data_IF_771341377634
#
_entry.id   IF_771341377634
#
_cell.length_a   1.000
_cell.length_b   1.000
_cell.length_c   1.000
_cell.angle_alpha   90.00
_cell.angle_beta   90.00
_cell.angle_gamma   90.00
#
_symmetry.space_group_name_H-M   'P 1'
#
loop_
_entity.id
_entity.type
_entity.pdbx_description
1 polymer ?
#
# COMPACT_ATOMS: atom_id res chain seq x y z
N UNK A 1 -43.49 -4.11 -21.18
CA UNK A 1 -42.59 -4.49 -20.26
C UNK A 1 -41.46 -4.64 -21.08
N UNK A 2 -40.07 -4.14 -20.84
CA UNK A 2 -38.75 -3.49 -21.55
C UNK A 2 -38.06 -3.82 -20.54
N UNK A 3 -36.83 -4.56 -20.80
CA UNK A 3 -35.91 -4.70 -19.92
C UNK A 3 -34.75 -4.02 -19.90
N UNK A 4 -34.00 -3.71 -19.17
CA UNK A 4 -32.95 -2.79 -19.51
C UNK A 4 -31.30 -3.63 -18.81
N UNK A 5 -30.30 -3.00 -20.11
CA UNK A 5 -28.95 -3.93 -19.92
C UNK A 5 -28.06 -3.89 -19.05
N UNK A 6 -27.15 -4.71 -18.12
CA UNK A 6 -25.81 -4.46 -18.73
C UNK A 6 -24.28 -3.64 -18.12
N UNK A 7 -25.17 -2.76 -18.44
CA UNK A 7 -23.62 -1.49 -18.55
C UNK A 7 -22.89 -1.11 -17.18
N UNK A 8 -23.12 -1.92 -15.76
CA UNK A 8 -22.28 -1.95 -14.48
C UNK A 8 -20.98 -2.97 -14.66
N UNK A 9 -20.86 -4.08 -15.68
CA UNK A 9 -19.67 -4.99 -16.14
C UNK A 9 -18.97 -4.35 -16.96
N UNK A 10 -19.28 -3.60 -17.52
CA UNK A 10 -17.57 -3.27 -18.63
C UNK A 10 -17.05 -2.39 -17.86
N UNK A 11 -17.47 -1.31 -16.98
CA UNK A 11 -16.14 0.04 -16.19
C UNK A 11 -15.04 -0.88 -15.78
N UNK A 12 -15.37 -1.73 -15.06
CA UNK A 12 -14.15 -2.92 -14.02
C UNK A 12 -13.43 -3.82 -15.10
N UNK A 13 -13.74 -3.81 -16.22
CA UNK A 13 -13.03 -5.06 -17.22
C UNK A 13 -11.92 -4.25 -17.79
N UNK A 14 -12.51 -2.93 -17.90
CA UNK A 14 -11.39 -1.73 -19.09
C UNK A 14 -10.68 -1.50 -17.64
N UNK A 15 -10.89 -0.86 -16.80
CA UNK A 15 -9.26 -0.96 -15.54
C UNK A 15 -8.31 -2.46 -15.34
N UNK A 16 -9.20 -3.54 -15.00
CA UNK A 16 -8.44 -4.65 -15.36
C UNK A 16 -7.40 -5.01 -16.60
N UNK A 17 -8.40 -4.48 -18.04
CA UNK A 17 -7.50 -4.62 -19.12
C UNK A 17 -6.57 -3.54 -19.28
N UNK A 18 -6.58 -2.38 -18.65
CA UNK A 18 -5.61 -1.23 -19.22
C UNK A 18 -3.90 -1.95 -18.25
N UNK A 19 -4.03 -2.27 -17.39
CA UNK A 19 -3.09 -2.87 -16.27
C UNK A 19 -2.38 -3.69 -17.50
N UNK A 20 -3.02 -4.89 -18.11
CA UNK A 20 -2.24 -5.72 -18.79
C UNK A 20 -1.80 -5.12 -20.19
N UNK A 21 -1.88 -4.04 -20.50
CA UNK A 21 -1.29 -3.27 -21.69
C UNK A 21 0.68 -2.48 -21.04
N UNK A 22 0.32 -2.66 -19.60
CA UNK A 22 2.11 -1.70 -19.11
C UNK A 22 2.42 -2.99 -18.81
N UNK A 23 2.07 -4.05 -18.89
CA UNK A 23 3.04 -5.78 -18.58
C UNK A 23 3.36 -6.24 -19.94
N UNK A 24 2.81 -6.03 -21.00
CA UNK A 24 3.10 -6.19 -22.61
C UNK A 24 4.53 -5.78 -23.23
N UNK A 25 3.99 -4.49 -22.93
CA UNK A 25 5.23 -3.29 -23.02
C UNK A 25 6.53 -3.81 -22.65
N UNK A 26 6.55 -4.17 -21.60
CA UNK A 26 7.96 -4.10 -20.19
C UNK A 26 8.76 -5.51 -21.46
N UNK A 27 7.69 -6.42 -22.15
CA UNK A 27 8.44 -8.03 -22.52
C UNK A 27 8.92 -7.83 -23.72
N UNK A 28 9.11 -6.73 -24.66
CA UNK A 28 8.86 -6.60 -26.06
C UNK A 28 10.26 -5.51 -26.17
N UNK A 29 11.20 -5.69 -25.56
CA UNK A 29 12.33 -4.24 -26.31
C UNK A 29 13.00 -5.42 -26.65
N UNK A 30 13.54 -5.99 -27.95
CA UNK A 30 14.77 -5.77 -28.37
C UNK A 30 15.17 -4.88 -29.29
N UNK A 31 16.23 -5.06 -29.72
CA UNK A 31 18.15 -4.36 -28.79
C UNK A 31 18.49 -3.37 -30.29
N UNK A 32 19.06 -2.31 -29.95
CA UNK A 32 20.00 -1.60 -30.53
C UNK A 32 20.01 -0.94 -32.00
N UNK A 33 19.60 0.35 -32.35
CA UNK A 33 20.18 1.18 -32.79
C UNK A 33 21.35 1.78 -32.81
N UNK A 34 22.46 1.53 -33.66
CA UNK A 34 23.50 1.83 -34.20
C UNK A 34 23.63 3.21 -34.53
N UNK A 35 24.20 4.39 -34.03
CA UNK A 35 24.08 5.70 -34.49
C UNK A 35 25.60 6.03 -35.24
N UNK A 36 26.30 6.32 -36.37
CA UNK A 36 26.71 6.28 -36.58
C UNK A 36 27.19 8.18 -36.79
N UNK A 37 28.57 8.63 -36.33
CA UNK A 37 29.35 10.18 -36.61
C UNK A 37 28.74 10.99 -35.74
N UNK A 38 29.78 11.64 -35.62
CA UNK A 38 29.74 13.13 -35.57
C UNK A 38 31.24 12.64 -34.43
N UNK A 39 32.03 13.25 -35.61
CA UNK A 39 33.42 14.01 -35.17
C UNK A 39 33.75 15.33 -34.35
N UNK A 40 34.22 15.53 -33.24
CA UNK A 40 34.59 17.06 -33.05
C UNK A 40 34.81 16.97 -31.39
N UNK A 41 36.39 17.33 -30.82
CA UNK A 41 37.19 16.89 -30.28
C UNK A 41 36.41 17.50 -28.38
N UNK A 42 37.31 16.62 -27.31
CA UNK A 42 36.82 17.02 -25.98
C UNK A 42 37.52 17.83 -25.88
N UNK A 43 36.44 18.83 -25.38
CA UNK A 43 36.54 19.93 -24.03
C UNK A 43 36.16 19.64 -22.78
N UNK A 44 37.19 18.80 -21.88
CA UNK A 44 36.46 18.92 -20.51
C UNK A 44 36.11 20.45 -19.64
N UNK A 45 34.89 20.60 -20.09
CA UNK A 45 34.09 21.77 -19.31
C UNK A 45 33.85 21.21 -17.69
N UNK A 46 35.33 21.80 -17.21
CA UNK A 46 35.04 21.93 -15.86
C UNK A 46 33.83 22.56 -15.61
N UNK A 47 32.75 21.90 -14.41
CA UNK A 47 31.69 22.56 -13.82
C UNK A 47 32.06 22.63 -12.10
N UNK A 48 32.10 23.47 -11.83
CA UNK A 48 32.51 24.48 -10.51
C UNK A 48 32.02 24.09 -9.38
N UNK A 49 32.44 23.53 -8.67
CA UNK A 49 31.87 23.53 -7.29
C UNK A 49 30.57 23.37 -6.46
N UNK A 50 29.35 23.35 -7.36
CA UNK A 50 28.20 24.03 -6.52
C UNK A 50 27.24 22.77 -5.93
N UNK A 51 28.04 21.52 -6.20
CA UNK A 51 26.64 20.13 -6.11
C UNK A 51 27.20 19.38 -4.63
N UNK A 52 27.62 20.49 -3.77
CA UNK A 52 27.90 19.84 -2.57
C UNK A 52 27.33 20.15 -1.26
N UNK A 53 26.36 21.47 -1.47
CA UNK A 53 25.49 21.92 -0.29
C UNK A 53 23.88 21.10 -0.54
N UNK A 54 23.67 20.62 0.73
CA UNK A 54 22.33 20.16 0.43
C UNK A 54 21.24 21.52 0.62
N UNK A 55 20.37 21.26 -0.73
CA UNK A 55 19.83 22.36 -1.24
C UNK A 55 18.75 22.43 -0.24
N UNK A 56 18.19 23.28 0.89
CA UNK A 56 17.57 23.17 1.93
C UNK A 56 16.35 23.15 0.82
N UNK A 57 15.19 22.41 1.55
CA UNK A 57 14.07 21.74 1.13
C UNK A 57 12.93 23.11 0.93
N UNK A 58 12.78 23.20 -0.40
CA UNK A 58 11.84 24.49 -0.48
C UNK A 58 10.58 24.96 0.30
N UNK A 59 10.32 26.04 1.36
CA UNK A 59 9.14 26.27 1.75
C UNK A 59 7.75 25.63 1.68
N UNK A 60 7.12 24.62 2.19
CA UNK A 60 5.99 24.30 1.82
C UNK A 60 5.15 25.11 1.82
N UNK A 61 3.97 24.91 1.12
CA UNK A 61 3.16 26.01 1.38
C UNK A 61 2.23 25.66 3.21
N UNK A 62 1.85 27.25 3.47
CA UNK A 62 0.85 26.81 4.82
C UNK A 62 -0.59 26.18 4.67
N UNK A 63 -1.18 25.92 3.70
CA UNK A 63 -2.15 25.56 3.45
C UNK A 63 -2.11 24.04 2.44
N UNK A 64 -2.53 23.05 2.35
CA UNK A 64 -2.70 22.07 1.92
C UNK A 64 -3.21 22.52 0.38
N UNK A 65 -3.02 21.45 -0.69
CA UNK A 65 -3.64 22.12 -1.98
C UNK A 65 -5.18 21.36 -2.24
N UNK A 66 -5.79 21.49 -3.14
CA UNK A 66 -6.99 21.08 -3.06
C UNK A 66 -6.88 19.85 -4.00
N UNK A 67 -5.91 19.92 -4.76
CA UNK A 67 -5.00 18.79 -5.71
C UNK A 67 -3.70 18.55 -5.50
N UNK A 68 -3.12 16.97 -4.63
CA UNK A 68 -1.78 17.23 -5.07
C UNK A 68 -1.45 16.19 -5.93
N UNK A 69 -1.78 15.18 -5.12
CA UNK A 69 -1.44 13.96 -6.15
C UNK A 69 -2.14 12.65 -6.49
N UNK A 70 -1.97 11.96 -6.96
CA UNK A 70 -2.81 10.52 -7.30
C UNK A 70 -1.73 9.40 -7.39
N UNK A 71 -2.10 7.81 -6.85
CA UNK A 71 -1.39 6.52 -6.65
C UNK A 71 -2.17 5.40 -7.03
N UNK A 72 -1.28 4.61 -8.00
CA UNK A 72 -1.69 3.30 -8.02
C UNK A 72 -0.84 2.45 -7.63
N UNK A 73 -1.46 1.57 -6.44
CA UNK A 73 -0.55 0.56 -5.91
C UNK A 73 -1.98 -0.80 -6.49
N UNK A 74 -0.07 -1.59 -6.92
CA UNK A 74 -0.27 -2.94 -7.57
C UNK A 74 0.85 -4.11 -6.32
N UNK A 75 0.12 -5.23 -5.65
CA UNK A 75 0.99 -6.06 -5.07
C UNK A 75 0.37 -7.36 -5.84
N UNK A 76 1.66 -8.18 -5.88
CA UNK A 76 1.48 -9.46 -6.17
C UNK A 76 2.48 -10.27 -6.13
N UNK A 77 2.29 -11.56 -5.76
CA UNK A 77 3.66 -13.19 -5.65
C UNK A 77 4.34 -12.64 -6.99
N UNK A 78 3.95 -12.58 -7.76
CA UNK A 78 4.55 -12.83 -9.12
C UNK A 78 5.61 -11.70 -9.13
N UNK A 79 5.83 -10.72 -8.19
CA UNK A 79 6.42 -9.52 -8.87
C UNK A 79 7.55 -9.86 -7.49
N UNK A 80 7.57 -11.13 -7.23
CA UNK A 80 9.27 -11.78 -5.93
C UNK A 80 9.50 -13.04 -7.25
N UNK A 81 10.78 -12.66 -7.49
CA UNK A 81 12.01 -14.06 -7.81
C UNK A 81 11.50 -15.29 -7.22
N UNK A 82 10.65 -16.39 -8.36
CA UNK A 82 10.79 -17.70 -8.42
C UNK A 82 9.26 -18.18 -7.43
N UNK A 83 8.32 -17.28 -7.48
CA UNK A 83 7.15 -17.40 -6.68
C UNK A 83 6.23 -18.41 -6.72
N UNK A 84 4.76 -18.65 -6.77
CA UNK A 84 3.87 -19.10 -6.62
C UNK A 84 2.68 -18.60 -6.22
N UNK A 85 1.52 -18.69 -6.53
CA UNK A 85 0.06 -18.17 -6.41
C UNK A 85 -0.26 -18.13 -4.86
N UNK A 86 -0.03 -17.71 -3.67
CA UNK A 86 -0.10 -18.03 -2.52
C UNK A 86 -0.12 -17.07 -1.30
N UNK A 87 -1.08 -17.34 0.09
CA UNK A 87 -1.13 -16.11 0.67
C UNK A 87 -1.47 -14.79 0.57
N UNK A 88 -0.59 -13.70 0.47
CA UNK A 88 -1.33 -12.56 0.01
C UNK A 88 -0.66 -12.31 -1.20
N UNK A 89 -2.25 -12.59 -2.06
CA UNK A 89 -2.23 -13.38 -3.82
C UNK A 89 -1.85 -11.59 -4.88
N UNK A 90 -2.63 -10.65 -4.07
CA UNK A 90 -2.58 -9.52 -4.86
C UNK A 90 -3.58 -8.77 -4.06
N UNK A 91 -2.52 -7.40 -4.04
CA UNK A 91 -3.91 -5.87 -3.62
C UNK A 91 -3.84 -5.05 -4.87
N UNK A 92 -4.75 -4.03 -5.26
CA UNK A 92 -5.03 -3.19 -5.95
C UNK A 92 -5.37 -2.08 -5.20
N UNK A 93 -5.02 -1.00 -4.78
CA UNK A 93 -5.39 0.73 -4.42
C UNK A 93 -5.10 1.33 -5.50
N UNK A 94 -6.33 2.18 -5.28
CA UNK A 94 -6.17 3.86 -5.99
C UNK A 94 -6.26 5.18 -4.71
N UNK A 95 -5.21 5.73 -4.80
CA UNK A 95 -5.20 6.79 -3.81
C UNK A 95 -4.92 8.20 -4.03
N UNK A 96 -6.08 8.85 -3.93
CA UNK A 96 -6.07 10.76 -4.08
C UNK A 96 -6.15 11.68 -2.82
N UNK A 97 -5.04 12.20 -3.20
CA UNK A 97 -4.41 13.13 -2.12
C UNK A 97 -5.18 14.92 -2.47
N UNK A 98 -4.93 15.24 -1.36
CA UNK A 98 -5.49 16.78 -1.16
C UNK A 98 -6.78 17.18 -0.59
N UNK A 99 -7.06 18.82 -0.29
CA UNK A 99 -7.92 19.12 0.76
C UNK A 99 -9.37 18.53 0.11
N UNK A 100 -9.73 18.32 -1.68
CA UNK A 100 -10.83 18.18 -2.00
C UNK A 100 -11.20 16.36 -1.82
N UNK A 101 -10.05 15.22 -0.88
CA UNK A 101 -10.43 14.47 -0.80
C UNK A 101 -11.06 14.49 0.63
N UNK A 102 -11.08 15.38 1.16
CA UNK A 102 -11.98 15.60 2.61
C UNK A 102 -13.59 15.61 2.53
N UNK A 103 -13.83 16.52 0.68
CA UNK A 103 -14.82 17.39 0.63
C UNK A 103 -15.32 16.23 -0.28
N UNK A 104 -14.60 15.07 -0.72
CA UNK A 104 -16.15 14.44 -1.56
C UNK A 104 -16.72 13.59 -0.97
N UNK A 105 -18.07 13.46 -1.51
CA UNK A 105 -19.40 13.01 -0.90
C UNK A 105 -19.43 11.94 -0.35
N UNK A 106 -18.27 10.94 -0.92
CA UNK A 106 -17.96 9.91 -0.31
C UNK A 106 -16.99 9.59 0.92
N UNK A 107 -16.25 10.54 1.42
CA UNK A 107 -15.29 10.63 1.90
C UNK A 107 -15.80 10.44 3.58
N UNK A 108 -14.81 9.65 4.09
CA UNK A 108 -14.72 9.17 5.78
C UNK A 108 -13.87 9.90 6.47
N UNK A 109 -13.60 11.58 5.96
CA UNK A 109 -13.19 12.52 6.49
C UNK A 109 -14.28 12.99 8.31
N UNK A 110 -15.15 12.94 7.84
CA UNK A 110 -15.85 13.39 9.13
C UNK A 110 -16.01 12.10 9.98
N UNK A 111 -16.63 10.81 9.56
CA UNK A 111 -16.24 9.83 10.58
C UNK A 111 -14.93 10.09 11.44
N UNK A 112 -13.73 9.49 10.68
CA UNK A 112 -12.46 9.74 11.11
C UNK A 112 -12.16 11.45 11.88
N UNK A 113 -12.79 12.02 11.83
CA UNK A 113 -12.42 13.14 12.40
C UNK A 113 -13.46 13.23 13.95
N UNK A 114 -14.22 11.88 14.11
CA UNK A 114 -15.01 11.76 15.40
C UNK A 114 -14.10 11.18 16.08
N UNK A 115 -13.87 10.04 15.44
CA UNK A 115 -12.48 8.96 16.20
C UNK A 115 -11.39 9.69 16.68
N UNK A 116 -11.29 10.67 15.86
CA UNK A 116 -9.80 11.36 16.55
C UNK A 116 -9.96 12.41 17.27
N UNK A 117 -11.24 12.77 17.73
CA UNK A 117 -11.98 13.63 18.83
C UNK A 117 -11.64 12.05 19.96
N UNK A 118 -12.42 11.08 19.85
CA UNK A 118 -12.64 10.47 20.71
C UNK A 118 -11.23 9.64 21.58
N UNK A 119 -10.55 9.39 20.58
CA UNK A 119 -9.10 8.85 21.24
C UNK A 119 -8.12 9.94 21.65
N UNK A 120 -8.59 11.21 21.41
CA UNK A 120 -7.91 12.31 21.50
C UNK A 120 -6.44 12.59 20.89
N UNK A 121 -6.38 12.62 19.77
CA UNK A 121 -5.57 12.53 18.31
C UNK A 121 -5.53 13.86 17.65
N UNK A 122 -7.00 14.39 17.81
CA UNK A 122 -7.33 15.64 16.43
C UNK A 122 -6.43 16.93 17.05
N UNK A 123 -5.82 17.21 17.69
CA UNK A 123 -5.00 18.32 18.28
C UNK A 123 -3.47 18.23 18.38
N UNK A 124 -3.14 17.33 17.60
CA UNK A 124 -1.80 16.44 17.56
C UNK A 124 -0.27 17.41 16.40
N UNK A 125 -0.88 18.48 15.99
CA UNK A 125 0.07 19.68 15.38
C UNK A 125 -0.88 20.92 16.00
N UNK A 126 0.22 21.91 15.98
CA UNK A 126 -0.34 23.03 16.34
C UNK A 126 -0.84 24.02 14.90
N UNK A 127 -0.49 23.03 13.36
CA UNK A 127 -1.09 23.83 12.27
C UNK A 127 -2.00 23.06 11.82
N UNK A 128 -2.89 22.07 12.82
CA UNK A 128 -3.91 21.04 12.35
C UNK A 128 -3.61 19.91 11.23
N UNK A 129 -4.57 20.15 10.62
CA UNK A 129 -4.24 18.83 9.41
C UNK A 129 -3.51 19.25 8.33
N UNK A 130 -2.29 18.90 7.96
CA UNK A 130 -1.61 19.07 6.95
C UNK A 130 -1.51 18.16 5.75
N UNK A 131 -2.17 17.28 5.54
CA UNK A 131 -2.70 16.56 4.89
C UNK A 131 -4.14 15.55 4.89
N UNK A 132 -4.80 15.39 3.60
CA UNK A 132 -6.14 14.59 3.74
C UNK A 132 -5.50 13.73 2.17
N UNK A 133 -5.99 12.25 2.24
CA UNK A 133 -6.29 11.29 1.02
C UNK A 133 -7.65 10.50 1.56
N UNK A 134 -7.95 10.01 0.26
CA UNK A 134 -9.20 9.13 -0.13
C UNK A 134 -8.48 7.99 -0.56
N UNK A 135 -8.38 6.70 -0.10
CA UNK A 135 -8.07 5.29 -0.65
C UNK A 135 -9.39 4.62 -0.99
N UNK A 136 -9.27 3.61 -2.01
CA UNK A 136 -10.37 2.78 -2.19
C UNK A 136 -9.30 1.41 -2.88
N UNK A 137 -9.62 0.13 -2.54
CA UNK A 137 -8.93 -0.60 -3.34
C UNK A 137 -9.42 -2.27 -3.07
N UNK A 138 -8.76 -3.00 -3.54
CA UNK A 138 -9.20 -4.72 -2.61
C UNK A 138 -7.84 -5.43 -2.64
N UNK A 139 -8.36 -6.34 -1.72
CA UNK A 139 -7.53 -7.31 -1.15
C UNK A 139 -7.99 -8.72 -1.26
N UNK A 140 -6.85 -9.86 -1.95
CA UNK A 140 -7.28 -11.28 -1.87
C UNK A 140 -6.07 -11.71 -1.36
N UNK A 141 -6.54 -12.74 -0.24
CA UNK A 141 -5.82 -13.91 0.35
C UNK A 141 -5.89 -15.47 -0.07
N UNK A 142 -5.04 -16.18 -0.28
CA UNK A 142 -5.43 -17.85 -1.13
C UNK A 142 -4.74 -18.46 -0.51
N UNK A 143 -4.78 -19.59 -0.20
CA UNK A 143 -3.94 -20.75 0.81
C UNK A 143 -2.66 -21.06 -0.79
N UNK A 144 -1.87 -21.75 -0.21
CA UNK A 144 -0.98 -22.24 -1.12
C UNK A 144 -1.62 -23.33 -2.37
N UNK A 145 -2.50 -24.25 -2.54
CA UNK A 145 -2.98 -24.81 -3.33
C UNK A 145 -4.51 -24.24 -3.56
N UNK A 146 -4.76 -23.10 -4.70
CA UNK A 146 -5.19 -22.63 -5.08
C UNK A 146 -6.13 -23.69 -5.95
N UNK A 147 -5.79 -24.67 -6.50
CA UNK A 147 -6.75 -25.90 -7.48
C UNK A 147 -7.74 -26.73 -6.85
N UNK A 148 -7.23 -26.60 -5.38
CA UNK A 148 -8.16 -27.74 -4.54
C UNK A 148 -9.74 -26.63 -4.63
N UNK A 149 -10.70 -27.44 -4.54
CA UNK A 149 -11.47 -26.93 -4.40
C UNK A 149 -12.46 -26.52 -2.67
N UNK A 150 -12.23 -27.69 -2.64
CA UNK A 150 -12.74 -28.62 -1.26
C UNK A 150 -11.46 -27.26 -0.10
N UNK A 151 -12.25 -27.59 0.94
CA UNK A 151 -10.87 -26.51 2.83
C UNK A 151 -10.34 -26.87 2.87
N UNK A 152 -8.98 -26.32 3.14
CA UNK A 152 -7.24 -26.81 3.64
C UNK A 152 -6.87 -26.66 4.69
N UNK A 153 -7.49 -27.52 5.75
CA UNK A 153 -7.31 -27.06 7.21
C UNK A 153 -6.12 -26.99 7.49
N UNK A 154 -5.44 -26.27 8.40
CA UNK A 154 -4.03 -25.91 8.70
C UNK A 154 -3.44 -25.03 7.45
N UNK A 155 -4.32 -24.60 6.24
CA UNK A 155 -3.78 -23.34 5.67
C UNK A 155 -4.23 -22.04 5.95
N UNK A 156 -4.46 -20.75 5.28
CA UNK A 156 -4.58 -19.70 5.45
C UNK A 156 -6.42 -20.04 4.39
N UNK A 157 -7.30 -19.32 5.08
CA UNK A 157 -8.63 -19.70 4.38
C UNK A 157 -8.37 -18.51 3.21
N UNK A 158 -9.57 -18.70 1.89
CA UNK A 158 -9.66 -17.62 0.99
C UNK A 158 -10.11 -16.67 1.58
N UNK A 159 -9.76 -15.39 1.39
CA UNK A 159 -9.93 -13.82 2.18
C UNK A 159 -10.27 -13.06 1.01
N UNK A 160 -11.32 -11.88 0.93
CA UNK A 160 -11.20 -10.73 0.29
C UNK A 160 -11.65 -9.62 0.89
N UNK A 161 -10.87 -8.64 0.64
CA UNK A 161 -11.65 -7.23 1.57
C UNK A 161 -11.79 -6.17 0.02
N UNK A 162 -12.58 -5.37 -0.21
CA UNK A 162 -13.05 -4.17 -1.42
C UNK A 162 -13.12 -3.08 0.24
N UNK A 163 -12.34 -2.19 -0.02
CA UNK A 163 -12.49 -1.21 0.99
C UNK A 163 -12.39 0.43 0.35
N UNK A 164 -12.69 1.53 1.06
CA UNK A 164 -12.31 2.57 1.01
C UNK A 164 -11.88 2.86 2.32
N UNK A 165 -10.94 4.01 2.24
CA UNK A 165 -10.54 4.68 3.52
C UNK A 165 -10.21 6.14 3.48
N UNK A 166 -10.46 6.99 4.11
CA UNK A 166 -9.92 8.23 4.46
C UNK A 166 -9.22 8.29 5.52
N UNK A 167 -7.91 8.92 5.20
CA UNK A 167 -6.35 9.58 6.09
C UNK A 167 -6.36 11.17 6.31
N UNK A 168 -5.71 11.43 7.31
CA UNK A 168 -4.96 12.56 7.69
C UNK A 168 -4.01 12.52 8.32
N UNK A 169 -2.72 13.19 8.10
CA UNK A 169 -1.63 13.63 8.31
C UNK A 169 -1.61 14.86 9.27
N UNK A 170 -0.84 14.94 10.04
CA UNK A 170 -0.67 15.86 11.36
C UNK A 170 0.82 16.10 11.69
N UNK A 171 1.50 17.10 11.23
CA UNK A 171 3.03 17.07 11.52
C UNK A 171 3.64 18.17 12.57
N UNK A 172 3.88 17.70 13.50
CA UNK A 172 4.67 18.78 14.30
C UNK A 172 6.10 18.41 13.97
N UNK A 173 6.48 19.54 13.35
CA UNK A 173 8.05 20.15 12.90
C UNK A 173 9.11 20.74 13.86
N UNK A 174 8.12 21.08 14.82
CA UNK A 174 9.05 21.49 15.90
C UNK A 174 9.69 20.21 17.17
N UNK A 175 8.44 18.99 16.91
CA UNK A 175 8.97 17.97 17.51
C UNK A 175 9.84 16.41 16.81
N UNK A 176 9.70 17.05 15.42
CA UNK A 176 9.87 15.77 14.40
C UNK A 176 8.83 14.85 14.53
N UNK A 177 7.73 14.95 14.68
CA UNK A 177 6.89 14.34 15.07
C UNK A 177 5.46 14.20 13.98
N UNK A 178 5.00 12.80 13.42
CA UNK A 178 4.16 13.25 12.36
C UNK A 178 2.45 12.11 13.23
N UNK A 179 1.57 12.33 12.57
CA UNK A 179 0.62 11.71 13.48
C UNK A 179 -0.53 11.52 11.54
N UNK A 180 -0.71 10.29 12.16
CA UNK A 180 -1.48 9.30 10.71
C UNK A 180 -2.57 8.61 11.31
N UNK A 181 -3.82 9.35 10.62
CA UNK A 181 -4.79 8.61 11.02
C UNK A 181 -5.68 7.75 9.55
N UNK A 182 -6.58 6.63 9.93
CA UNK A 182 -7.22 6.66 8.72
C UNK A 182 -8.41 5.60 9.20
N UNK A 183 -9.78 5.93 9.01
CA UNK A 183 -10.58 5.11 8.85
C UNK A 183 -11.07 4.56 7.67
N UNK A 184 -11.16 3.36 7.73
CA UNK A 184 -11.85 2.41 6.31
C UNK A 184 -12.70 1.68 6.55
N UNK A 185 -13.88 1.74 5.37
CA UNK A 185 -14.86 1.08 5.94
C UNK A 185 -14.79 -0.10 4.51
N UNK A 186 -15.45 -0.75 4.64
CA UNK A 186 -15.30 -2.20 3.53
C UNK A 186 -16.08 -3.48 3.86
N UNK A 187 -16.28 -4.45 2.94
CA UNK A 187 -16.97 -5.66 2.49
C UNK A 187 -15.75 -6.50 2.77
N UNK A 188 -16.06 -7.57 3.57
CA UNK A 188 -15.02 -8.78 3.17
C UNK A 188 -15.80 -10.21 2.85
N UNK A 189 -15.22 -10.92 2.12
CA UNK A 189 -15.87 -12.03 1.31
C UNK A 189 -16.79 -11.57 0.31
N UNK A 190 -16.58 -10.56 -0.74
CA UNK A 190 -16.94 -10.60 -2.17
C UNK A 190 -16.98 -11.33 -2.88
N UNK A 191 -17.75 -11.96 -3.91
CA UNK A 191 -17.29 -12.59 -5.23
C UNK A 191 -16.73 -12.01 -5.89
N UNK A 192 -17.10 -10.67 -6.21
CA UNK A 192 -16.18 -10.05 -6.92
C UNK A 192 -14.75 -9.98 -7.28
N UNK A 193 -14.13 -10.44 -6.21
CA UNK A 193 -12.52 -10.64 -6.06
C UNK A 193 -11.81 -11.95 -6.82
N UNK A 194 -12.57 -12.60 -6.25
CA UNK A 194 -12.23 -14.32 -6.82
C UNK A 194 -12.53 -14.29 -8.11
N UNK A 195 -13.71 -13.27 -8.83
CA UNK A 195 -13.83 -13.25 -10.22
C UNK A 195 -12.83 -12.39 -11.24
N UNK A 196 -12.33 -11.45 -10.62
CA UNK A 196 -11.36 -10.35 -10.92
C UNK A 196 -10.20 -11.16 -10.83
N UNK A 197 -9.97 -12.31 -9.73
CA UNK A 197 -8.68 -12.59 -10.28
C UNK A 197 -9.07 -14.35 -11.19
N UNK A 198 -9.75 -14.58 -11.55
CA UNK A 198 -9.78 -15.76 -12.28
C UNK A 198 -9.76 -15.29 -13.97
N UNK A 199 -10.61 -13.66 -14.09
CA UNK A 199 -9.75 -13.54 -15.20
C UNK A 199 -8.50 -12.85 -15.50
N UNK A 200 -8.21 -12.55 -14.64
CA UNK A 200 -6.72 -12.15 -15.02
C UNK A 200 -5.67 -13.69 -15.08
N UNK A 201 -6.15 -14.40 -14.21
CA UNK A 201 -5.38 -15.78 -14.67
C UNK A 201 -5.88 -16.63 -16.22
N UNK A 202 -6.85 -16.27 -16.70
CA UNK A 202 -7.73 -16.83 -17.72
C UNK A 202 -6.71 -15.99 -19.10
N UNK A 203 -6.50 -14.77 -18.65
CA UNK A 203 -5.28 -13.71 -19.50
C UNK A 203 -4.14 -14.24 -19.65
N UNK A 204 -3.61 -14.18 -18.59
CA UNK A 204 -2.33 -14.75 -18.30
C UNK A 204 -2.27 -16.38 -18.90
N UNK A 205 -3.16 -16.92 -18.61
CA UNK A 205 -2.66 -18.59 -18.81
C UNK A 205 -2.15 -19.35 -17.49
N UNK A 206 -2.73 -18.19 -16.01
CA UNK A 206 -2.33 -19.19 -14.59
C UNK A 206 -3.59 -19.92 -14.50
N UNK A 207 -3.25 -20.92 -13.32
CA UNK A 207 -4.49 -21.62 -13.08
C UNK A 207 -5.18 -21.42 -12.18
N UNK A 208 -6.97 -21.79 -12.54
CA UNK A 208 -8.07 -21.08 -11.79
C UNK A 208 -7.97 -21.23 -10.47
N UNK A 209 -8.04 -20.29 -9.31
CA UNK A 209 -8.45 -20.74 -7.93
C UNK A 209 -9.86 -21.31 -7.71
N UNK A 210 -10.32 -22.23 -7.43
CA UNK A 210 -11.39 -22.78 -7.50
C UNK A 210 -12.05 -23.11 -6.11
N UNK A 211 -11.52 -22.37 -4.48
CA UNK A 211 -12.25 -22.55 -3.65
C UNK A 211 -12.17 -20.96 -2.61
N UNK A 212 -13.25 -20.11 -3.88
CA UNK A 212 -13.63 -19.09 -3.33
C UNK A 212 -15.06 -19.21 -2.92
N UNK A 213 -15.43 -20.24 -3.21
CA UNK A 213 -17.26 -20.06 -2.17
C UNK A 213 -16.82 -20.51 -1.16
N UNK A 214 -15.67 -20.79 -0.19
CA UNK A 214 -15.01 -20.98 0.82
C UNK A 214 -14.35 -20.03 1.40
N UNK A 215 -14.62 -18.95 1.33
CA UNK A 215 -13.72 -17.81 1.64
C UNK A 215 -14.38 -17.35 2.71
N UNK A 216 -13.84 -16.25 3.98
CA UNK A 216 -13.61 -16.03 4.68
C UNK A 216 -14.71 -15.07 4.51
N UNK A 217 -16.36 -15.49 5.13
CA UNK A 217 -17.51 -14.41 5.05
C UNK A 217 -17.74 -14.49 3.64
N UNK A 218 -17.98 -15.70 3.38
CA UNK A 218 -18.36 -15.65 1.71
C UNK A 218 -20.18 -15.22 1.45
N UNK A 219 -20.08 -14.56 0.20
CA UNK A 219 -21.29 -13.60 -0.23
C UNK A 219 -21.50 -12.63 0.37
N UNK A 220 -20.46 -11.90 1.20
CA UNK A 220 -19.94 -10.51 1.72
C UNK A 220 -21.01 -10.14 3.38
N UNK A 221 -19.81 -9.56 3.85
CA UNK A 221 -20.36 -9.21 4.81
C UNK A 221 -19.61 -7.32 5.13
N UNK A 222 -20.10 -6.51 6.04
CA UNK A 222 -19.51 -5.16 6.23
C UNK A 222 -18.54 -5.34 6.93
N UNK A 223 -17.50 -4.29 7.57
CA UNK A 223 -15.93 -4.05 7.73
C UNK A 223 -15.75 -2.95 8.29
N UNK A 224 -15.19 -2.52 9.44
CA UNK A 224 -14.81 -0.91 9.52
C UNK A 224 -12.87 -1.41 10.05
N UNK A 225 -12.61 -0.57 9.68
CA UNK A 225 -11.20 -0.12 10.36
C UNK A 225 -10.38 0.62 11.21
N UNK A 226 -10.14 1.32 12.06
CA UNK A 226 -9.91 2.48 12.23
C UNK A 226 -7.90 2.29 13.04
N UNK A 227 -7.09 2.92 12.34
CA UNK A 227 -5.77 3.31 12.66
C UNK A 227 -5.58 4.61 13.21
N UNK A 228 -4.44 4.90 14.28
CA UNK A 228 -3.73 6.00 14.48
C UNK A 228 -2.25 5.22 14.56
N UNK A 229 -1.21 6.14 14.42
CA UNK A 229 -0.22 5.86 13.80
C UNK A 229 1.07 7.11 14.16
N UNK A 230 1.94 6.88 15.43
CA UNK A 230 2.87 8.28 15.86
C UNK A 230 4.31 7.73 14.91
N UNK A 231 4.84 8.99 14.22
CA UNK A 231 5.71 8.89 13.79
C UNK A 231 7.07 9.53 14.25
N UNK A 232 7.93 9.32 14.65
CA UNK A 232 9.01 10.13 15.52
C UNK A 232 10.60 9.77 13.98
N UNK A 233 10.74 11.11 13.83
CA UNK A 233 12.33 10.59 13.19
C UNK A 233 13.23 11.01 14.09
N UNK A 234 14.23 9.53 13.72
CA UNK A 234 15.46 9.51 14.48
C UNK A 234 16.63 10.49 13.89
N UNK A 235 17.54 11.53 13.62
CA UNK A 235 18.34 12.50 13.37
C UNK A 235 19.45 11.20 13.39
N UNK A 236 19.86 10.57 12.33
CA UNK A 236 21.35 9.85 11.98
C UNK A 236 22.23 10.56 12.04
N UNK A 237 22.41 12.05 11.65
CA UNK A 237 23.91 12.75 11.33
C UNK A 237 24.39 12.78 9.88
N UNK A 238 23.94 12.40 9.27
CA UNK A 238 24.14 12.68 8.11
C UNK A 238 22.74 12.96 6.94
N UNK A 239 23.14 14.08 5.65
CA UNK A 239 22.15 14.18 5.48
C UNK A 239 21.20 13.64 3.95
N UNK A 240 21.98 12.25 4.14
CA UNK A 240 21.41 11.57 2.93
C UNK A 240 20.47 10.40 3.57
N UNK A 241 20.46 10.10 4.54
CA UNK A 241 20.01 9.19 5.57
C UNK A 241 19.12 9.45 6.30
N UNK A 242 17.68 9.28 6.38
CA UNK A 242 16.72 9.46 7.01
C UNK A 242 16.53 8.20 7.87
N UNK A 243 15.98 8.28 9.15
CA UNK A 243 15.37 6.48 10.23
C UNK A 243 14.59 7.36 10.66
N UNK A 244 13.16 6.31 10.92
CA UNK A 244 12.17 7.28 11.50
C UNK A 244 11.37 5.77 12.39
N UNK A 245 11.17 6.17 13.89
CA UNK A 245 10.60 5.35 14.40
C UNK A 245 8.67 5.45 14.37
N UNK A 246 8.23 4.14 14.28
CA UNK A 246 6.66 4.33 13.98
C UNK A 246 6.24 3.50 15.03
N UNK A 247 5.12 4.01 16.04
CA UNK A 247 4.42 3.17 16.77
C UNK A 247 2.39 3.20 16.13
N UNK A 248 1.82 1.81 15.84
CA UNK A 248 0.76 2.18 15.18
C UNK A 248 -0.14 1.18 16.11
N UNK A 249 -1.42 1.87 16.23
CA UNK A 249 -2.46 0.77 16.73
C UNK A 249 -3.24 0.51 15.76
N UNK A 250 -4.46 -0.54 15.57
CA UNK A 250 -5.54 -0.32 15.28
C UNK A 250 -6.66 -1.53 16.08
N UNK A 251 -7.89 -0.78 15.06
CA UNK A 251 -9.14 -1.46 15.63
C UNK A 251 -10.27 -1.84 15.12
N UNK A 252 -10.87 -3.23 14.69
CA UNK A 252 -11.46 -3.52 13.36
C UNK A 252 -11.57 -5.10 12.77
N UNK A 253 -11.35 -4.82 11.53
CA UNK A 253 -11.27 -6.35 11.14
C UNK A 253 -9.76 -6.79 11.25
N UNK A 254 -8.93 -5.75 11.68
CA UNK A 254 -7.41 -6.24 12.11
C UNK A 254 -7.43 -5.39 13.65
N UNK A 255 -6.73 -6.05 14.69
CA UNK A 255 -6.89 -5.27 15.84
C UNK A 255 -5.56 -6.04 16.11
N UNK A 256 -4.55 -4.40 16.16
CA UNK A 256 -3.31 -5.17 15.98
C UNK A 256 -2.26 -3.57 17.00
N UNK A 257 -1.33 -3.69 17.67
CA UNK A 257 0.06 -2.26 18.09
C UNK A 257 1.02 -3.29 17.25
N UNK A 258 1.73 -2.59 16.45
CA UNK A 258 2.86 -2.16 15.90
C UNK A 258 3.86 -0.89 15.93
N UNK A 259 5.15 -1.81 15.92
CA UNK A 259 6.08 -0.73 16.53
C UNK A 259 6.93 -1.19 15.24
N UNK A 260 7.79 0.04 13.99
CA UNK A 260 8.45 -0.24 13.65
C UNK A 260 9.29 0.55 13.18
N UNK A 261 11.10 0.32 13.02
CA UNK A 261 12.01 1.00 12.40
C UNK A 261 12.01 1.23 10.46
N UNK A 262 11.88 2.64 10.16
CA UNK A 262 12.16 2.54 8.73
C UNK A 262 13.66 3.24 8.24
N UNK A 263 13.61 3.13 7.39
CA UNK A 263 15.16 3.82 6.91
C UNK A 263 14.76 4.61 5.20
N UNK A 264 15.33 5.41 4.78
CA UNK A 264 15.26 6.39 3.28
C UNK A 264 17.42 6.59 3.05
N UNK A 265 17.57 6.53 2.01
CA UNK A 265 18.93 6.42 2.01
C UNK A 265 19.15 6.79 0.25
N UNK A 266 19.87 7.75 -0.13
CA UNK A 266 20.18 8.57 -1.66
C UNK A 266 19.97 9.77 -1.72
N UNK A 267 19.42 10.35 -2.67
CA UNK A 267 19.01 11.42 -3.31
C UNK A 267 17.29 11.89 -2.63
N UNK A 268 17.95 12.75 -1.58
CA UNK A 268 16.24 12.71 -0.55
C UNK A 268 16.35 14.34 -0.77
N UNK A 269 14.93 14.69 -1.49
CA UNK A 269 14.65 15.76 -1.48
C UNK A 269 13.29 16.38 -0.43
N UNK A 270 12.24 15.46 -0.57
CA UNK A 270 10.70 15.58 0.30
C UNK A 270 11.54 15.27 1.98
N UNK A 271 10.34 15.80 2.34
CA UNK A 271 10.18 15.61 3.74
C UNK A 271 10.04 14.08 4.75
N UNK A 272 10.69 13.73 5.27
CA UNK A 272 10.67 12.51 6.02
C UNK A 272 9.33 11.97 6.26
N UNK A 273 8.44 12.69 6.67
CA UNK A 273 6.73 12.38 6.60
C UNK A 273 6.20 12.09 5.59
N UNK A 274 6.28 12.24 4.13
CA UNK A 274 5.55 12.19 2.85
C UNK A 274 6.09 10.70 2.35
N UNK A 275 6.69 10.08 3.10
CA UNK A 275 7.16 8.66 2.71
C UNK A 275 7.31 7.64 3.79
N UNK A 276 5.94 7.26 3.69
CA UNK A 276 5.44 6.23 4.98
C UNK A 276 5.35 4.54 4.30
N UNK A 277 6.38 4.15 4.19
CA UNK A 277 6.15 2.36 3.54
C UNK A 277 5.66 1.43 4.82
N UNK A 278 6.10 2.09 5.89
CA UNK A 278 5.93 1.12 7.36
C UNK A 278 4.30 1.42 7.30
N UNK A 279 3.92 2.72 7.09
CA UNK A 279 2.32 2.21 7.66
C UNK A 279 1.50 1.44 6.66
N UNK A 280 1.92 1.26 5.44
CA UNK A 280 1.20 0.32 4.56
C UNK A 280 1.05 -1.13 5.01
N UNK A 281 -0.21 -1.88 5.00
CA UNK A 281 -0.80 -3.04 5.26
C UNK A 281 -1.58 -4.17 4.14
N UNK A 282 -0.96 -4.94 3.88
CA UNK A 282 -1.88 -5.51 2.87
C UNK A 282 -2.43 -4.75 1.51
N UNK A 283 -1.60 -3.91 1.09
CA UNK A 283 -1.75 -2.75 -0.25
C UNK A 283 -2.83 -1.66 0.46
N UNK A 284 -3.25 -1.49 2.02
CA UNK A 284 -4.05 -0.67 2.23
C UNK A 284 -2.68 0.36 2.47
N UNK A 285 -2.93 1.56 2.90
CA UNK A 285 -2.18 2.73 3.11
C UNK A 285 -0.99 3.33 2.26
N UNK A 286 -0.79 2.69 0.72
CA UNK A 286 0.13 2.80 -0.09
C UNK A 286 0.17 4.30 -0.90
N UNK A 287 -0.55 5.19 -0.12
CA UNK A 287 -0.46 6.46 -0.55
C UNK A 287 0.90 7.07 -0.56
N UNK A 288 2.03 7.50 -1.30
CA UNK A 288 2.77 7.86 -1.62
C UNK A 288 3.12 9.60 -2.31
N UNK A 289 3.08 10.73 -1.71
CA UNK A 289 2.83 12.08 -2.10
C UNK A 289 4.29 12.75 -2.54
N UNK A 290 4.69 13.17 -3.81
CA UNK A 290 5.85 13.54 -3.84
C UNK A 290 5.49 14.96 -3.50
N UNK A 291 6.54 15.74 -2.92
CA UNK A 291 6.53 17.74 -2.61
C UNK A 291 5.96 17.97 -4.09
N UNK A 292 5.29 19.41 -3.48
CA UNK A 292 4.79 20.18 -4.60
C UNK A 292 6.19 20.63 -5.48
N UNK A 293 5.35 20.23 -7.14
CA UNK A 293 6.41 21.17 -8.23
C UNK A 293 7.06 19.80 -8.66
N UNK A 294 7.23 18.42 -8.41
CA UNK A 294 7.98 17.82 -8.82
C UNK A 294 9.61 17.54 -8.10
N UNK A 295 10.25 16.34 -7.98
CA UNK A 295 11.40 16.62 -7.18
C UNK A 295 11.94 15.10 -8.04
N UNK A 296 13.45 15.69 -8.31
CA UNK A 296 14.24 14.42 -8.49
C UNK A 296 15.00 13.49 -7.90
N UNK A 297 14.51 12.29 -7.30
CA UNK A 297 14.76 11.51 -6.14
C UNK A 297 15.28 10.01 -6.58
N UNK A 298 16.42 9.70 -6.02
CA UNK A 298 16.31 8.66 -6.15
C UNK A 298 16.95 7.60 -4.56
N UNK A 299 16.37 6.71 -4.47
CA UNK A 299 16.01 6.29 -2.84
C UNK A 299 16.36 4.41 -2.89
N UNK A 300 17.14 3.74 -2.06
CA UNK A 300 16.74 2.55 -1.59
C UNK A 300 16.04 3.16 -0.55
N UNK A 301 14.77 2.19 0.60
CA UNK A 301 14.60 2.49 1.41
C UNK A 301 13.75 0.74 2.04
N UNK A 302 13.84 0.95 3.30
CA UNK A 302 13.30 -0.30 4.16
C UNK A 302 12.55 -0.32 5.58
N UNK A 303 12.96 -1.25 6.23
CA UNK A 303 12.40 -1.35 7.22
C UNK A 303 12.25 -2.51 8.30
N UNK A 304 12.47 -2.75 9.14
CA UNK A 304 11.80 -3.69 9.89
C UNK A 304 10.59 -3.53 11.15
N UNK A 305 9.34 -4.28 11.61
CA UNK A 305 8.37 -4.30 12.85
C UNK A 305 8.07 -5.25 12.72
N UNK A 306 7.73 -5.10 14.24
CA UNK A 306 6.62 -6.24 14.92
C UNK A 306 5.10 -6.13 15.36
N UNK A 307 4.40 -6.16 14.90
CA UNK A 307 3.08 -6.45 15.22
C UNK A 307 2.43 -7.37 16.23
N UNK A 308 1.81 -7.17 17.42
CA UNK A 308 1.40 -7.57 18.63
C UNK A 308 -0.27 -7.71 17.88
N UNK A 309 -0.80 -8.50 17.54
CA UNK A 309 -1.97 -8.99 16.75
C UNK A 309 -2.78 -9.50 17.71
N UNK A 310 -4.22 -9.09 18.20
CA UNK A 310 -5.10 -9.48 19.00
C UNK A 310 -6.29 -10.51 18.08
N UNK A 311 -6.37 -9.62 16.82
CA UNK A 311 -7.51 -10.23 15.83
C UNK A 311 -7.37 -10.18 14.51
N UNK A 312 -7.46 -11.16 13.66
CA UNK A 312 -7.11 -10.68 12.24
C UNK A 312 -8.64 -11.52 11.71
N UNK A 313 -9.27 -10.61 11.08
CA UNK A 313 -10.52 -11.59 11.00
C UNK A 313 -10.23 -12.00 9.24
N UNK A 314 -9.49 -11.99 8.65
CA UNK A 314 -8.77 -12.70 7.71
C UNK A 314 -8.63 -14.05 7.75
N UNK A 315 -8.08 -15.02 8.92
CA UNK A 315 -8.13 -15.74 9.24
C UNK A 315 -9.08 -16.42 10.20
N UNK A 316 -9.73 -14.98 10.96
CA UNK A 316 -10.78 -15.61 12.25
C UNK A 316 -12.16 -15.48 12.13
N UNK A 317 -12.11 -14.98 10.93
CA UNK A 317 -13.75 -15.01 10.65
C UNK A 317 -14.11 -13.59 11.10
N UNK A 318 -15.63 -12.99 10.97
CA UNK A 318 -16.34 -11.74 11.53
C UNK A 318 -18.11 -12.50 11.95
N UNK A 319 -18.57 -11.83 11.44
CA UNK A 319 -20.04 -11.57 11.77
C UNK A 319 -20.84 -13.25 11.35
N UNK A 320 -20.31 -13.25 10.34
CA UNK A 320 -20.78 -14.19 9.06
C UNK A 320 -19.96 -15.39 9.74
N UNK A 321 -20.74 -16.64 9.47
CA UNK A 321 -20.02 -18.03 9.85
C UNK A 321 -19.53 -18.08 8.53
N UNK A 322 -18.02 -18.63 8.71
CA UNK A 322 -17.19 -18.94 7.62
C UNK A 322 -16.49 -20.82 8.14
N UNK A 323 -16.80 -21.42 6.52
CA UNK A 323 -16.58 -22.67 6.37
C UNK A 323 -14.96 -23.45 7.02
N UNK A 324 -14.24 -22.12 6.99
CA UNK A 324 -12.68 -22.60 7.94
C UNK A 324 -12.28 -20.98 8.52
N UNK A 325 -12.19 -21.19 9.50
CA UNK A 325 -11.68 -20.14 10.42
C UNK A 325 -11.00 -20.86 11.62
N UNK A 326 -10.02 -19.71 12.36
CA UNK A 326 -8.90 -20.12 13.50
C UNK A 326 -9.33 -19.57 14.40
N UNK A 327 -9.58 -20.06 15.40
CA UNK A 327 -9.34 -19.72 16.91
C UNK A 327 -8.12 -18.82 17.66
N UNK A 328 -8.65 -18.10 18.26
CA UNK A 328 -7.44 -17.32 18.90
C UNK A 328 -6.13 -18.30 18.98
N UNK A 329 -6.26 -19.37 20.05
CA UNK A 329 -4.83 -20.40 20.04
C UNK A 329 -4.46 -21.30 19.15
N UNK A 330 -4.87 -20.76 17.79
CA UNK A 330 -4.35 -21.51 16.43
C UNK A 330 -3.36 -20.50 15.69
N UNK A 331 -3.70 -19.09 16.20
CA UNK A 331 -2.85 -17.97 15.16
C UNK A 331 -1.71 -17.49 16.53
N UNK A 332 -0.75 -16.85 15.48
CA UNK A 332 0.37 -16.34 16.33
C UNK A 332 0.22 -14.87 16.92
N UNK A 333 0.18 -14.08 18.01
CA UNK A 333 -0.12 -13.18 18.46
C UNK A 333 0.98 -12.04 17.78
N UNK A 334 2.29 -12.68 18.06
CA UNK A 334 3.46 -11.53 17.20
C UNK A 334 3.97 -12.07 16.10
N UNK A 335 3.68 -11.21 15.20
CA UNK A 335 4.28 -11.65 13.95
C UNK A 335 5.50 -10.23 13.77
N UNK A 336 6.46 -10.92 12.99
CA UNK A 336 7.45 -10.22 12.62
C UNK A 336 7.44 -9.52 11.03
N UNK A 337 7.84 -8.42 10.46
CA UNK A 337 8.20 -7.91 9.19
C UNK A 337 9.35 -7.59 8.64
N UNK A 338 9.20 -7.52 7.39
CA UNK A 338 10.72 -7.01 6.75
C UNK A 338 9.82 -6.66 5.34
N UNK A 339 11.07 -5.20 4.76
CA UNK A 339 10.31 -4.69 3.54
C UNK A 339 11.66 -3.65 3.41
N UNK A 340 11.86 -4.33 1.94
CA UNK A 340 13.08 -3.25 1.34
C UNK A 340 13.10 -2.94 -0.12
N UNK A 341 13.00 -1.28 -0.82
CA UNK A 341 12.12 -1.11 -1.75
C UNK A 341 13.23 -0.09 -2.26
N UNK A 342 12.81 -0.21 -3.61
CA UNK A 342 13.52 1.61 -4.25
C UNK A 342 12.32 2.57 -5.21
N UNK A 343 12.66 3.94 -4.59
CA UNK A 343 12.29 4.51 -5.48
C UNK A 343 12.90 5.59 -6.43
N UNK A 344 12.13 5.52 -7.25
CA UNK A 344 12.62 6.96 -8.33
C UNK A 344 11.45 7.66 -8.74
N UNK A 345 11.97 9.03 -8.43
CA UNK A 345 11.18 10.22 -8.97
C UNK A 345 11.57 11.24 -9.46
N UNK A 346 11.06 11.73 -10.59
CA UNK A 346 11.11 12.81 -11.55
C UNK A 346 10.81 14.13 -11.52
N UNK A 347 11.02 15.20 -12.12
CA UNK A 347 10.62 16.51 -11.79
C UNK A 347 9.26 16.65 -12.53
N UNK A 348 9.22 15.92 -13.73
CA UNK A 348 7.57 16.12 -13.87
C UNK A 348 6.64 15.49 -12.98
N UNK A 349 6.86 15.47 -11.82
CA UNK A 349 5.94 14.40 -11.19
C UNK A 349 5.57 13.15 -10.77
N UNK A 350 6.28 12.84 -11.97
CA UNK A 350 5.95 10.80 -11.44
C UNK A 350 7.31 10.31 -10.71
N UNK A 351 6.38 9.35 -9.85
CA UNK A 351 7.40 8.54 -9.08
C UNK A 351 6.73 6.81 -9.42
N UNK A 352 7.73 6.16 -9.49
CA UNK A 352 7.72 4.54 -9.34
C UNK A 352 8.43 4.19 -8.34
N UNK A 353 7.84 2.90 -7.30
CA UNK A 353 8.50 2.51 -6.28
C UNK A 353 8.16 0.83 -6.81
N UNK A 354 9.13 0.28 -6.30
CA UNK A 354 9.20 -1.53 -6.25
C UNK A 354 9.65 -1.57 -4.76
N UNK A 355 9.00 -2.86 -4.22
CA UNK A 355 9.00 -3.45 -2.95
C UNK A 355 9.09 -4.69 -2.33
N UNK A 356 10.03 -5.11 -1.64
CA UNK A 356 9.48 -6.69 -1.42
C UNK A 356 9.22 -6.45 0.25
N UNK A 357 8.09 -7.46 0.03
CA UNK A 357 7.56 -7.45 1.79
C UNK A 357 7.22 -8.52 2.59
N UNK A 358 8.37 -8.94 3.26
CA UNK A 358 8.06 -10.14 4.13
C UNK A 358 7.68 -9.89 5.44
N UNK A 359 6.75 -11.78 5.91
CA UNK A 359 6.23 -11.36 7.34
C UNK A 359 6.22 -12.53 7.68
N UNK A 360 6.38 -13.05 9.16
CA UNK A 360 6.54 -14.32 9.43
C UNK A 360 4.94 -14.64 9.60
N UNK A 361 4.86 -15.85 9.93
CA UNK A 361 4.04 -16.80 10.06
C UNK A 361 2.56 -16.52 10.71
N UNK A 362 1.71 -16.37 10.79
CA UNK A 362 0.62 -15.86 10.73
C UNK A 362 -0.71 -17.34 11.48
N UNK A 363 0.11 -18.75 11.38
CA UNK A 363 -0.90 -19.96 11.78
C UNK A 363 0.08 -20.69 12.64
N UNK A 364 -0.17 -21.06 13.17
CA UNK A 364 0.86 -22.21 14.28
C UNK A 364 1.36 -23.36 13.86
N UNK A 365 0.82 -23.58 12.66
CA UNK A 365 0.81 -25.10 12.61
C UNK A 365 0.23 -25.60 11.49
N UNK A 366 0.76 -26.90 10.46
CA UNK A 366 -0.19 -27.66 9.75
C UNK A 366 0.78 -26.24 8.02
N UNK A 367 0.10 -26.60 6.77
CA UNK A 367 0.61 -26.11 5.83
C UNK A 367 1.01 -24.18 5.77
N UNK A 368 -0.04 -23.88 6.79
CA UNK A 368 -0.02 -22.37 6.86
C UNK A 368 0.94 -21.42 7.72
N UNK A 369 1.96 -22.18 8.22
CA UNK A 369 2.82 -22.23 8.75
C UNK A 369 3.92 -21.91 8.47
N UNK A 370 4.31 -20.77 7.22
CA UNK A 370 5.40 -20.44 6.61
C UNK A 370 5.20 -18.58 6.59
N UNK A 371 6.29 -18.78 6.62
CA UNK A 371 6.69 -17.34 6.13
C UNK A 371 5.99 -16.66 4.99
N UNK A 372 5.89 -15.56 4.87
CA UNK A 372 4.69 -14.50 3.87
C UNK A 372 6.04 -14.12 3.14
N UNK A 373 5.60 -13.92 1.22
CA UNK A 373 7.16 -13.02 0.80
C UNK A 373 6.01 -12.51 -0.26
N UNK A 374 5.83 -11.17 -0.53
CA UNK A 374 5.47 -10.55 -1.69
C UNK A 374 5.93 -9.19 -1.88
N UNK A 375 5.54 -9.22 -3.65
CA UNK A 375 5.90 -7.86 -4.07
C UNK A 375 5.39 -6.45 -4.49
N UNK A 376 5.68 -5.49 -4.34
CA UNK A 376 4.76 -4.12 -4.91
C UNK A 376 5.54 -3.43 -5.58
N UNK A 377 4.55 -2.79 -6.43
CA UNK A 377 4.67 -1.62 -7.69
C UNK A 377 3.81 -0.49 -6.86
N UNK A 378 4.18 0.77 -6.81
CA UNK A 378 3.40 1.78 -6.80
C UNK A 378 3.92 2.75 -7.73
N UNK A 379 2.68 3.25 -8.75
CA UNK A 379 3.29 4.62 -9.54
C UNK A 379 1.74 5.86 -9.29
N UNK A 380 2.97 6.96 -9.04
CA UNK A 380 2.38 8.05 -8.54
C UNK A 380 2.81 9.29 -9.03
N UNK A 381 1.96 10.21 -9.48
CA UNK A 381 1.56 11.70 -10.25
C UNK A 381 1.29 12.52 -9.41
N UNK A 382 2.32 13.72 -9.40
CA UNK A 382 2.28 14.98 -8.35
C UNK A 382 2.13 15.87 -9.43
N UNK A 383 0.75 16.70 -8.83
CA UNK A 383 0.58 17.93 -9.77
C UNK A 383 0.99 19.22 -9.93
#
# INVERSE_FOLDING_TARGET
MTVLPSTRRGLLLLIAASSLALLTAAAHAQPAVSVAGLDSEPRLAMLPGEEQRPRRPRPQPKQERPAASWSVALDNDILVPGSRDQDYTYGLSFSYTGARAADAWFSLDRPLGWLDRLVGVDDRSPEGIDGHSIEFGMQAFTPEEVKIKDLLPGDRPYASLVYLSSHREQIDRARDLAWHTSFTLGALGLPLVGEAQNTVHRITGSNRARGWDHQISDGGEPTARYTVARQKYLTPGRPNLEVKSTLQGSVGYLTEARWSLSFRAGRLRSPWWRFNPELARYGEGASYANPPGGVQEHYVWGGIGTAARAYNAFLQGQFRDSDLSYDHDEVRHLVGEAWLGYTLAWHNGWRLSYVLRAQSSELKDGPGDRHLLWGGMVIAHTF
#
